data_IF_111445101046
#
_entry.id   IF_111445101046
#
_cell.length_a   1.000
_cell.length_b   1.000
_cell.length_c   1.000
_cell.angle_alpha   90.00
_cell.angle_beta   90.00
_cell.angle_gamma   90.00
#
_symmetry.space_group_name_H-M   'P 1'
#
loop_
_entity.id
_entity.type
_entity.pdbx_description
1 polymer ?
#
# COMPACT_ATOMS: atom_id res chain seq x y z
N UNK A 1 -17.20 18.92 9.43
CA UNK A 1 -16.55 18.08 8.90
C UNK A 1 -16.83 16.60 9.18
N UNK A 2 -16.99 15.69 8.13
CA UNK A 2 -17.57 14.52 8.25
C UNK A 2 -16.24 13.60 8.59
N UNK A 3 -15.59 12.95 10.01
CA UNK A 3 -14.79 11.99 10.42
C UNK A 3 -15.43 10.56 9.61
N UNK A 4 -14.46 9.65 9.34
CA UNK A 4 -14.40 8.30 8.73
C UNK A 4 -13.04 7.63 9.73
N UNK A 5 -13.58 6.56 9.69
CA UNK A 5 -13.16 4.88 9.30
C UNK A 5 -12.19 5.12 8.61
N UNK A 6 -10.90 5.03 8.44
CA UNK A 6 -10.15 3.65 7.30
C UNK A 6 -10.56 2.07 7.52
N UNK A 7 -10.34 1.66 6.12
CA UNK A 7 -9.82 0.40 6.08
C UNK A 7 -8.40 -0.04 6.59
N UNK A 8 -8.25 -0.85 7.53
CA UNK A 8 -6.98 -1.04 7.88
C UNK A 8 -6.95 -2.64 7.69
N UNK A 9 -5.71 -3.16 7.05
CA UNK A 9 -5.10 -4.31 7.12
C UNK A 9 -4.22 -4.61 7.72
N UNK A 10 -4.00 -5.64 9.01
CA UNK A 10 -2.42 -5.83 9.81
C UNK A 10 -2.74 -7.38 9.65
N UNK A 11 -1.26 -7.66 9.70
CA UNK A 11 -0.77 -8.99 10.03
C UNK A 11 0.32 -8.75 11.41
N UNK A 12 0.96 -10.28 11.85
CA UNK A 12 1.92 -10.35 13.07
C UNK A 12 2.72 -10.79 12.34
N UNK A 13 3.98 -10.74 12.94
CA UNK A 13 5.00 -11.81 13.03
C UNK A 13 5.44 -12.01 13.89
N UNK A 14 6.68 -12.85 14.52
CA UNK A 14 7.08 -12.58 16.00
C UNK A 14 7.68 -11.65 16.49
N UNK A 15 8.33 -10.85 15.66
CA UNK A 15 8.92 -9.54 15.92
C UNK A 15 8.63 -8.30 15.62
N UNK A 16 7.73 -8.42 14.50
CA UNK A 16 7.41 -7.17 14.33
C UNK A 16 4.93 -7.45 13.98
N UNK A 17 4.98 -5.90 14.04
CA UNK A 17 3.06 -5.90 13.11
C UNK A 17 3.01 -5.32 12.49
N UNK A 18 2.90 -5.41 11.01
CA UNK A 18 2.36 -5.23 9.87
C UNK A 18 1.35 -4.26 9.94
N UNK A 19 1.31 -3.19 9.59
CA UNK A 19 -0.12 -2.35 9.88
C UNK A 19 -0.51 -1.55 8.89
N UNK A 20 -1.41 -2.00 7.86
CA UNK A 20 -1.67 -0.72 6.65
C UNK A 20 -3.00 -0.29 6.37
N UNK A 21 -2.95 0.93 6.37
CA UNK A 21 -4.01 1.92 6.25
C UNK A 21 -4.16 1.93 4.64
N UNK A 22 -5.34 1.90 4.52
CA UNK A 22 -5.98 1.52 3.15
C UNK A 22 -6.60 2.94 2.88
N UNK A 23 -5.63 3.92 2.74
CA UNK A 23 -6.06 5.74 2.74
C UNK A 23 -5.12 5.79 1.11
N UNK A 24 -5.94 6.71 0.21
CA UNK A 24 -5.47 7.38 -1.49
C UNK A 24 -5.02 8.56 -0.66
N UNK A 25 -4.00 8.95 -1.19
CA UNK A 25 -3.03 10.49 -1.03
C UNK A 25 -3.58 11.01 0.51
N UNK A 26 -3.14 10.64 1.24
CA UNK A 26 -3.28 11.37 2.59
C UNK A 26 -2.30 12.59 2.36
N UNK A 27 -3.22 13.74 3.14
CA UNK A 27 -2.26 14.90 3.69
C UNK A 27 -2.63 15.54 5.10
N UNK A 28 -1.92 15.95 5.53
CA UNK A 28 -1.92 16.78 6.73
C UNK A 28 -2.34 16.00 7.84
N UNK A 29 -1.53 14.50 7.74
CA UNK A 29 -0.91 13.12 8.68
C UNK A 29 -0.42 13.70 9.87
N UNK A 30 -1.15 13.31 11.28
CA UNK A 30 -0.74 13.38 12.33
C UNK A 30 -0.73 11.78 12.88
N UNK A 31 0.12 11.25 13.16
CA UNK A 31 0.65 10.30 13.80
C UNK A 31 1.47 10.14 15.04
N UNK A 32 0.30 9.45 15.97
CA UNK A 32 0.68 9.44 17.68
C UNK A 32 0.90 8.07 17.78
N UNK A 33 2.07 7.30 18.05
CA UNK A 33 2.43 6.08 18.33
C UNK A 33 3.04 6.45 19.79
N UNK A 34 2.30 5.21 21.00
CA UNK A 34 2.93 5.18 22.33
C UNK A 34 3.18 3.32 22.54
N UNK A 35 3.75 3.29 23.55
CA UNK A 35 3.36 1.82 24.05
C UNK A 35 2.28 0.96 24.16
N UNK A 36 0.83 1.79 24.15
CA UNK A 36 -0.10 1.08 24.18
C UNK A 36 -1.08 1.55 23.67
N UNK A 37 -0.72 2.85 23.01
CA UNK A 37 -1.71 3.49 22.20
C UNK A 37 -1.46 3.65 20.69
N UNK A 38 -2.51 4.37 20.03
CA UNK A 38 -1.89 4.19 18.39
C UNK A 38 -3.06 5.48 18.18
N UNK A 39 -2.91 6.48 17.99
CA UNK A 39 -3.65 7.62 16.81
C UNK A 39 -3.09 7.72 15.93
N UNK A 40 -4.31 8.16 14.92
CA UNK A 40 -3.90 8.12 13.54
C UNK A 40 -5.08 9.46 12.82
N UNK A 41 -4.43 10.50 12.48
CA UNK A 41 -5.29 11.20 11.68
C UNK A 41 -4.84 12.12 10.41
N UNK A 42 -5.48 11.79 9.38
CA UNK A 42 -5.08 12.59 8.27
C UNK A 42 -6.33 12.59 7.65
N UNK A 43 -6.38 13.35 6.28
CA UNK A 43 -7.33 13.92 5.40
C UNK A 43 -7.15 13.46 4.08
N UNK A 44 -8.04 12.80 3.48
CA UNK A 44 -7.58 12.01 2.45
C UNK A 44 -8.05 12.89 0.34
N UNK A 45 -7.26 13.17 0.10
CA UNK A 45 -7.44 14.05 -1.29
C UNK A 45 -8.61 14.13 -2.10
N UNK A 46 -8.64 13.03 -2.71
CA UNK A 46 -10.34 12.98 -3.40
C UNK A 46 -11.43 13.48 -3.09
N UNK A 47 -12.32 13.85 -1.61
CA UNK A 47 -12.93 14.14 -1.00
C UNK A 47 -13.16 15.06 0.19
N UNK A 48 -11.59 15.46 0.31
CA UNK A 48 -10.87 16.13 1.77
C UNK A 48 -11.68 15.55 2.68
N UNK A 49 -11.62 14.28 3.12
CA UNK A 49 -12.49 13.17 3.87
C UNK A 49 -11.33 13.21 5.35
N UNK A 50 -11.78 13.79 6.23
CA UNK A 50 -11.44 13.48 7.36
C UNK A 50 -11.15 12.50 7.91
N UNK A 51 -10.24 11.02 8.07
CA UNK A 51 -10.03 10.01 8.73
C UNK A 51 -9.35 10.33 10.00
N UNK A 52 -9.97 9.81 11.01
CA UNK A 52 -9.93 9.57 12.30
C UNK A 52 -9.94 7.89 13.01
N UNK A 53 -8.82 7.52 13.65
CA UNK A 53 -8.85 6.18 14.52
C UNK A 53 -8.20 6.52 15.30
N UNK A 54 -8.17 5.48 16.58
CA UNK A 54 -7.67 5.20 17.58
C UNK A 54 -7.57 3.87 17.89
N UNK A 55 -6.81 3.06 18.77
CA UNK A 55 -6.65 2.04 19.15
C UNK A 55 -5.53 1.80 20.39
N UNK A 56 -6.11 1.03 21.08
CA UNK A 56 -5.82 0.61 21.91
C UNK A 56 -5.25 -1.02 21.92
N UNK A 57 -3.66 -1.53 22.09
CA UNK A 57 -3.03 -2.69 21.77
C UNK A 57 -2.90 -3.28 22.86
N UNK A 58 -3.26 -4.55 22.52
CA UNK A 58 -3.36 -5.65 23.20
C UNK A 58 -2.22 -5.74 24.14
N UNK A 59 -0.89 -5.99 23.74
CA UNK A 59 0.07 -5.83 24.63
C UNK A 59 1.02 -4.73 23.77
N UNK A 60 2.52 -4.50 24.78
CA UNK A 60 3.19 -3.35 24.58
C UNK A 60 4.06 -3.42 23.33
N UNK A 61 4.12 -2.32 22.15
CA UNK A 61 4.86 -1.96 21.52
C UNK A 61 6.29 -1.16 22.19
N UNK A 62 7.12 -1.12 21.27
CA UNK A 62 8.09 -0.38 20.83
C UNK A 62 7.83 0.73 20.38
N UNK A 63 7.41 2.06 20.83
CA UNK A 63 7.41 3.45 19.64
C UNK A 63 8.81 3.26 18.80
N UNK A 64 10.24 3.27 19.77
CA UNK A 64 11.08 3.76 18.94
C UNK A 64 11.64 3.14 17.90
N UNK A 65 11.77 1.75 17.66
CA UNK A 65 12.13 0.99 16.92
C UNK A 65 10.99 0.84 15.93
N UNK A 66 9.94 1.63 16.14
CA UNK A 66 8.90 1.76 15.43
C UNK A 66 8.84 2.63 14.26
N UNK A 67 8.32 2.18 12.66
CA UNK A 67 8.63 2.90 11.49
C UNK A 67 7.33 2.75 10.75
N UNK A 68 7.23 4.36 10.12
CA UNK A 68 6.36 4.39 9.40
C UNK A 68 6.50 4.74 7.74
N UNK A 69 6.04 4.43 6.59
CA UNK A 69 5.96 4.88 4.90
C UNK A 69 4.62 5.52 4.84
N UNK A 70 4.39 6.43 3.89
CA UNK A 70 3.40 7.05 3.80
C UNK A 70 3.80 6.54 2.04
N UNK A 71 2.75 5.92 1.57
CA UNK A 71 2.55 5.68 0.14
C UNK A 71 1.31 6.30 -0.75
N UNK A 72 1.26 6.57 -2.05
CA UNK A 72 0.13 6.93 -2.85
C UNK A 72 -1.59 6.33 -2.54
N UNK A 73 -1.30 4.72 -2.28
CA UNK A 73 -2.72 3.92 -2.16
C UNK A 73 -2.56 3.95 -0.78
N UNK A 74 -1.86 3.49 0.11
CA UNK A 74 -1.61 3.38 1.89
C UNK A 74 -0.82 4.21 2.40
N UNK A 75 -1.12 3.62 3.99
CA UNK A 75 0.42 3.98 4.28
C UNK A 75 0.95 2.82 5.43
N UNK A 76 2.03 2.62 5.20
CA UNK A 76 2.60 1.33 5.91
C UNK A 76 3.10 1.56 7.15
N UNK A 77 2.79 0.44 8.24
CA UNK A 77 3.12 0.72 9.63
C UNK A 77 4.05 -0.28 9.60
N UNK A 78 5.42 -0.60 10.33
CA UNK A 78 6.18 -1.45 11.11
C UNK A 78 6.17 -1.59 12.11
N UNK A 79 5.75 -1.85 13.10
CA UNK A 79 5.23 -1.73 14.69
C UNK A 79 6.13 -2.85 15.73
N UNK A 80 7.04 -2.39 16.30
CA UNK A 80 7.95 -3.87 17.09
C UNK A 80 7.74 -3.72 17.98
N UNK A 81 6.83 -4.91 18.52
CA UNK A 81 6.28 -5.62 19.80
C UNK A 81 7.90 -5.68 20.93
N UNK A 82 7.13 -5.24 21.93
CA UNK A 82 8.52 -5.18 23.19
C UNK A 82 8.42 -6.16 23.48
N UNK A 83 7.62 -7.37 23.55
CA UNK A 83 7.89 -8.58 24.18
C UNK A 83 8.20 -9.65 22.81
N UNK A 84 8.73 -10.10 22.43
CA UNK A 84 8.89 -11.02 21.49
C UNK A 84 8.99 -12.52 22.14
N UNK A 85 8.93 -12.94 23.16
CA UNK A 85 8.34 -14.11 23.70
C UNK A 85 7.00 -14.04 24.49
N UNK A 86 5.83 -13.17 23.51
CA UNK A 86 4.79 -13.03 23.97
C UNK A 86 4.12 -13.90 23.14
N UNK A 87 2.91 -14.21 23.80
CA UNK A 87 2.08 -15.43 22.67
C UNK A 87 1.36 -14.35 21.80
N UNK A 88 1.34 -14.88 20.37
CA UNK A 88 0.82 -14.40 19.15
C UNK A 88 -0.44 -13.65 19.47
N UNK A 89 -0.74 -12.52 19.24
CA UNK A 89 -2.11 -11.55 19.49
C UNK A 89 -2.91 -12.15 18.90
N UNK A 90 -4.14 -12.40 19.11
CA UNK A 90 -5.32 -12.73 18.70
C UNK A 90 -6.13 -11.53 17.92
N UNK A 91 -6.47 -10.91 18.73
CA UNK A 91 -6.90 -8.92 18.46
C UNK A 91 -5.46 -8.14 17.64
N UNK A 92 -5.54 -7.31 17.13
CA UNK A 92 -4.69 -6.40 17.15
C UNK A 92 -5.17 -5.03 18.64
N UNK A 93 -6.48 -4.75 18.71
CA UNK A 93 -7.02 -4.21 19.66
C UNK A 93 -7.48 -4.83 20.71
N UNK A 94 -6.82 -4.96 21.89
CA UNK A 94 -8.11 -5.02 23.20
C UNK A 94 -9.40 -4.96 23.35
N UNK A 95 -10.28 -4.15 22.67
CA UNK A 95 -11.52 -4.19 22.62
C UNK A 95 -12.10 -5.53 21.99
N UNK A 96 -11.27 -6.48 20.87
CA UNK A 96 -11.58 -7.02 20.52
C UNK A 96 -12.07 -6.99 18.89
N UNK A 97 -12.48 -7.05 17.85
CA UNK A 97 -12.47 -7.08 16.05
C UNK A 97 -13.54 -6.08 16.15
N UNK A 98 -13.01 -4.99 15.41
CA UNK A 98 -13.42 -4.12 14.88
C UNK A 98 -13.94 -4.18 13.68
N UNK A 99 -14.88 -3.64 12.82
CA UNK A 99 -15.10 -4.30 11.48
C UNK A 99 -14.75 -3.21 10.37
N UNK A 100 -13.78 -2.49 10.54
CA UNK A 100 -13.05 -1.67 9.87
C UNK A 100 -11.15 -1.98 10.10
N UNK A 101 -10.69 -3.17 10.67
CA UNK A 101 -9.66 -3.72 10.77
C UNK A 101 -9.70 -5.27 10.34
N UNK A 102 -9.13 -5.56 9.03
CA UNK A 102 -8.84 -7.02 8.53
C UNK A 102 -7.45 -7.51 8.66
N UNK A 103 -7.68 -8.83 8.37
CA UNK A 103 -6.21 -9.34 8.41
C UNK A 103 -5.48 -9.29 6.84
N UNK A 104 -4.50 -9.37 7.23
CA UNK A 104 -3.17 -8.90 5.51
C UNK A 104 -3.50 -10.43 4.86
N UNK A 105 -4.33 -11.15 4.53
CA UNK A 105 -3.89 -12.30 4.43
C UNK A 105 -2.79 -12.68 3.21
N UNK A 106 -2.32 -11.71 2.54
CA UNK A 106 -1.05 -11.53 1.54
C UNK A 106 0.43 -11.80 2.44
N UNK A 107 0.35 -11.27 3.44
CA UNK A 107 1.28 -11.26 4.49
C UNK A 107 0.93 -12.40 5.56
N UNK A 108 -0.04 -12.43 5.46
CA UNK A 108 -0.60 -13.90 6.94
C UNK A 108 0.66 -15.16 6.67
N UNK A 109 1.50 -15.10 7.79
CA UNK A 109 1.97 -16.38 8.07
C UNK A 109 1.81 -16.94 8.77
N UNK A 110 1.36 -18.60 9.44
CA UNK A 110 0.87 -19.14 10.70
C UNK A 110 2.23 -19.33 11.27
N UNK A 111 2.28 -19.24 12.80
CA UNK A 111 2.95 -19.67 13.58
C UNK A 111 3.92 -20.73 13.26
N UNK A 112 3.10 -21.94 12.87
CA UNK A 112 4.43 -23.06 12.52
C UNK A 112 4.94 -22.76 11.31
N UNK A 113 4.68 -21.74 10.16
CA UNK A 113 5.41 -21.55 9.38
C UNK A 113 6.18 -20.82 9.09
N UNK A 114 6.59 -19.67 10.33
CA UNK A 114 7.70 -18.71 10.52
C UNK A 114 9.19 -19.55 10.63
N UNK A 115 8.55 -21.06 10.95
CA UNK A 115 10.95 -21.38 11.44
C UNK A 115 11.19 -22.10 9.85
N UNK A 116 10.10 -22.18 8.79
CA UNK A 116 10.51 -22.60 7.46
C UNK A 116 10.96 -21.28 6.87
N UNK A 117 10.55 -20.42 6.48
CA UNK A 117 10.44 -19.81 5.90
C UNK A 117 11.90 -18.67 5.42
N UNK A 118 13.41 -19.35 5.98
CA UNK A 118 13.94 -18.51 5.43
C UNK A 118 14.99 -19.25 4.42
N UNK A 119 14.25 -19.85 3.90
CA UNK A 119 14.45 -20.22 2.29
C UNK A 119 13.91 -19.72 1.11
N UNK A 120 15.07 -19.15 0.88
CA UNK A 120 14.71 -18.09 -0.39
C UNK A 120 14.88 -19.40 -1.34
N UNK A 121 13.13 -19.28 -1.70
CA UNK A 121 12.75 -19.85 -2.65
C UNK A 121 12.47 -19.01 -4.16
N UNK A 122 12.99 -18.03 -4.39
CA UNK A 122 13.51 -18.02 -5.81
C UNK A 122 14.07 -19.12 -6.66
N UNK A 123 13.44 -19.67 -7.93
CA UNK A 123 13.70 -20.00 -8.72
C UNK A 123 13.81 -21.64 -9.15
N UNK A 124 12.91 -22.37 -8.62
CA UNK A 124 12.55 -23.67 -8.68
C UNK A 124 11.31 -24.39 -9.39
N UNK A 125 11.37 -24.13 -10.69
CA UNK A 125 10.57 -24.66 -11.12
C UNK A 125 10.43 -26.38 -11.43
N UNK A 126 9.05 -27.16 -10.56
CA UNK A 126 9.47 -28.66 -10.23
C UNK A 126 8.29 -29.32 -11.56
N UNK A 127 8.00 -28.90 -12.28
CA UNK A 127 6.91 -29.18 -13.28
C UNK A 127 7.56 -29.38 -14.97
N UNK A 128 8.67 -30.61 -14.84
CA UNK A 128 9.44 -31.44 -16.21
C UNK A 128 9.01 -32.65 -15.93
N UNK A 129 7.62 -33.12 -15.34
CA UNK A 129 7.44 -34.41 -15.54
C UNK A 129 6.81 -35.00 -16.63
N UNK A 130 7.61 -35.60 -17.26
CA UNK A 130 7.19 -36.33 -18.75
C UNK A 130 5.52 -37.02 -18.79
N UNK A 131 5.09 -36.42 -20.13
CA UNK A 131 3.60 -36.45 -20.58
C UNK A 131 3.62 -37.95 -21.16
N UNK A 132 4.55 -38.73 -20.69
CA UNK A 132 4.12 -40.56 -21.33
C UNK A 132 3.73 -41.71 -20.40
N UNK A 133 3.70 -41.49 -19.12
CA UNK A 133 2.80 -42.31 -18.79
C UNK A 133 1.35 -42.60 -18.19
N UNK A 134 0.51 -41.43 -19.16
CA UNK A 134 -0.65 -41.64 -18.48
C UNK A 134 -1.87 -42.14 -19.91
N UNK A 135 -1.41 -43.34 -20.47
CA UNK A 135 -1.99 -43.92 -21.41
C UNK A 135 -3.11 -45.04 -21.24
N UNK A 136 -3.39 -45.10 -19.88
CA UNK A 136 -3.57 -46.51 -19.49
C UNK A 136 -4.70 -46.96 -18.09
N UNK A 137 -5.57 -45.92 -18.06
CA UNK A 137 -6.70 -45.48 -17.14
C UNK A 137 -8.06 -45.29 -17.84
N UNK A 138 -8.33 -46.12 -18.82
CA UNK A 138 -9.74 -45.84 -18.82
C UNK A 138 -10.97 -46.32 -18.44
N UNK A 139 -11.73 -45.70 -17.74
CA UNK A 139 -12.63 -46.61 -16.60
C UNK A 139 -13.88 -45.57 -16.23
N UNK A 140 -14.52 -45.00 -17.18
CA UNK A 140 -16.11 -44.49 -16.63
C UNK A 140 -16.71 -44.00 -15.88
N UNK A 141 -17.28 -42.77 -16.30
CA UNK A 141 -18.92 -42.45 -15.63
C UNK A 141 -18.14 -40.56 -15.48
N UNK A 142 -18.88 -39.86 -16.39
CA UNK A 142 -19.87 -39.04 -16.17
C UNK A 142 -20.26 -37.52 -16.45
N UNK A 143 -21.05 -36.83 -17.04
CA UNK A 143 -21.43 -35.13 -16.89
C UNK A 143 -20.85 -33.96 -17.87
N UNK A 144 -21.30 -33.60 -18.81
CA UNK A 144 -22.19 -32.54 -19.29
C UNK A 144 -21.26 -31.29 -18.90
N UNK A 145 -20.00 -31.19 -18.70
CA UNK A 145 -19.50 -29.82 -18.05
C UNK A 145 -18.55 -29.00 -19.02
N UNK A 146 -18.54 -29.29 -20.23
CA UNK A 146 -17.58 -28.88 -21.24
C UNK A 146 -17.61 -27.43 -22.01
N UNK A 147 -18.85 -27.01 -21.87
CA UNK A 147 -19.02 -25.77 -22.64
C UNK A 147 -18.67 -24.59 -21.62
N UNK A 148 -18.55 -23.98 -20.42
CA UNK A 148 -18.60 -22.97 -19.70
C UNK A 148 -16.57 -22.35 -19.73
N UNK A 149 -16.10 -23.69 -19.67
CA UNK A 149 -14.77 -23.22 -19.69
C UNK A 149 -13.48 -22.50 -21.08
N UNK A 150 -14.50 -22.12 -21.56
CA UNK A 150 -14.00 -22.06 -23.09
C UNK A 150 -14.39 -20.12 -23.63
N UNK A 151 -15.12 -19.91 -22.65
CA UNK A 151 -16.06 -18.33 -22.63
C UNK A 151 -15.24 -17.87 -21.97
N UNK A 152 -14.41 -18.13 -20.32
CA UNK A 152 -14.02 -17.03 -19.43
C UNK A 152 -12.59 -16.83 -19.96
N UNK A 153 -11.79 -17.95 -20.98
CA UNK A 153 -10.87 -17.75 -21.05
C UNK A 153 -10.58 -17.06 -22.54
N UNK A 154 -11.55 -16.55 -23.40
CA UNK A 154 -11.53 -15.31 -24.04
C UNK A 154 -12.03 -14.41 -23.90
N UNK A 155 -12.46 -14.18 -22.43
CA UNK A 155 -13.15 -12.92 -22.10
C UNK A 155 -11.79 -12.11 -21.55
N UNK A 156 -10.90 -13.35 -20.73
CA UNK A 156 -9.87 -12.67 -20.08
C UNK A 156 -8.44 -12.39 -20.91
N UNK A 157 -8.40 -12.80 -22.22
CA UNK A 157 -7.82 -11.84 -23.21
C UNK A 157 -8.09 -10.96 -23.64
N UNK A 158 -9.44 -10.67 -23.73
CA UNK A 158 -9.87 -9.56 -24.48
C UNK A 158 -9.50 -8.28 -23.08
N UNK A 159 -9.93 -8.39 -22.29
CA UNK A 159 -9.51 -7.27 -21.56
C UNK A 159 -8.17 -7.20 -20.90
N UNK A 160 -7.35 -7.67 -21.17
CA UNK A 160 -5.57 -7.89 -20.57
C UNK A 160 -5.39 -7.00 -22.25
N UNK A 161 -5.52 -7.17 -23.24
CA UNK A 161 -5.54 -6.08 -24.56
C UNK A 161 -6.03 -4.43 -24.12
N UNK A 162 -6.99 -4.47 -23.64
CA UNK A 162 -7.76 -2.84 -23.11
C UNK A 162 -7.26 -2.34 -22.40
N UNK A 163 -6.64 -3.32 -21.33
CA UNK A 163 -5.90 -2.43 -20.11
C UNK A 163 -4.56 -2.32 -20.34
N UNK A 164 -3.79 -2.89 -21.64
CA UNK A 164 -2.38 -2.93 -22.07
C UNK A 164 -2.33 -1.17 -22.91
N UNK A 165 -3.38 -1.58 -23.63
CA UNK A 165 -3.79 -0.15 -24.70
C UNK A 165 -4.25 1.34 -23.66
N UNK A 166 -4.58 1.08 -22.46
CA UNK A 166 -5.08 1.96 -21.57
C UNK A 166 -3.63 2.71 -20.79
N UNK A 167 -2.65 1.73 -20.80
CA UNK A 167 -1.49 2.17 -20.03
C UNK A 167 -0.01 3.04 -20.80
N UNK A 168 -0.88 2.34 -22.14
CA UNK A 168 -0.08 3.74 -23.19
C UNK A 168 -0.37 4.74 -23.38
N UNK A 169 -1.82 5.23 -23.44
CA UNK A 169 -2.42 6.48 -23.17
C UNK A 169 -1.79 6.97 -22.21
N UNK A 170 -2.08 6.75 -21.08
CA UNK A 170 -1.71 7.01 -20.20
C UNK A 170 -0.72 7.83 -20.20
N UNK A 171 0.90 6.68 -20.52
CA UNK A 171 2.36 7.10 -20.16
C UNK A 171 2.40 8.62 -21.41
N UNK A 172 1.29 8.47 -22.20
CA UNK A 172 1.93 9.75 -23.54
C UNK A 172 1.19 11.18 -23.05
N UNK A 173 0.06 11.23 -21.97
CA UNK A 173 -0.44 12.08 -21.34
C UNK A 173 0.30 12.97 -20.09
N UNK A 174 1.13 11.94 -19.20
CA UNK A 174 1.74 12.22 -18.62
C UNK A 174 3.32 12.96 -19.02
N UNK A 175 3.64 12.52 -19.92
CA UNK A 175 5.12 13.17 -20.41
C UNK A 175 4.82 14.89 -21.10
N UNK A 176 3.44 14.75 -22.04
CA UNK A 176 2.94 16.46 -22.19
C UNK A 176 2.60 17.10 -21.15
N UNK A 177 2.44 16.43 -19.74
CA UNK A 177 2.27 17.47 -18.22
C UNK A 177 3.09 17.90 -18.22
N UNK A 178 4.52 17.17 -18.30
CA UNK A 178 5.67 17.38 -17.75
C UNK A 178 6.26 18.14 -18.73
N UNK A 179 6.52 18.32 -19.74
CA UNK A 179 6.96 19.01 -20.87
C UNK A 179 6.65 20.65 -20.16
N UNK A 180 5.34 20.98 -20.10
CA UNK A 180 4.11 21.70 -19.98
C UNK A 180 4.62 22.79 -18.56
N UNK A 181 5.24 21.62 -17.71
CA UNK A 181 5.46 22.49 -16.38
C UNK A 181 6.87 22.88 -16.21
N UNK A 182 7.93 22.44 -16.82
CA UNK A 182 9.06 22.83 -17.29
C UNK A 182 9.18 24.28 -17.56
N UNK A 183 8.19 24.25 -18.78
CA UNK A 183 8.21 25.98 -19.50
C UNK A 183 7.73 27.17 -18.70
N UNK A 184 6.53 26.50 -17.70
CA UNK A 184 5.96 27.65 -16.84
C UNK A 184 7.36 27.87 -15.74
N UNK A 185 7.50 27.04 -15.35
CA UNK A 185 9.12 27.40 -14.50
C UNK A 185 10.04 28.35 -14.73
N UNK A 186 10.30 28.10 -16.40
CA UNK A 186 11.34 29.25 -16.35
C UNK A 186 10.77 30.78 -16.48
N UNK A 187 9.14 30.58 -17.24
CA UNK A 187 8.46 32.25 -17.07
C UNK A 187 8.90 32.81 -16.37
N UNK A 188 8.72 32.11 -14.66
CA UNK A 188 7.85 32.62 -13.95
C UNK A 188 9.84 32.85 -13.26
N UNK A 189 10.51 32.46 -13.35
CA UNK A 189 12.14 32.63 -13.03
C UNK A 189 12.64 33.97 -13.95
N UNK A 190 12.02 34.41 -15.26
CA UNK A 190 12.85 35.17 -16.28
C UNK A 190 11.86 36.16 -15.49
N UNK A 191 10.55 36.30 -14.41
CA UNK A 191 10.11 37.53 -14.02
C UNK A 191 10.55 38.30 -12.90
N UNK A 192 11.06 37.42 -12.03
CA UNK A 192 11.58 37.72 -11.11
C UNK A 192 13.13 38.59 -10.66
N UNK A 193 13.97 38.46 -12.08
CA UNK A 193 15.06 38.86 -12.51
C UNK A 193 14.73 40.63 -12.66
N UNK A 194 13.67 41.09 -13.30
CA UNK A 194 13.11 42.20 -13.86
C UNK A 194 12.75 43.34 -12.31
N UNK A 195 12.42 42.99 -11.31
CA UNK A 195 12.17 43.70 -10.13
C UNK A 195 12.62 44.03 -9.28
N UNK A 196 14.27 44.56 -9.01
CA UNK A 196 14.03 45.39 -8.06
C UNK A 196 15.81 46.55 -8.76
N UNK A 197 15.73 47.71 -8.06
CA UNK A 197 15.64 48.85 -8.12
C UNK A 197 16.88 49.47 -8.74
N UNK A 198 17.15 50.33 -9.95
CA UNK A 198 18.17 51.09 -10.32
C UNK A 198 17.93 52.53 -9.32
N UNK A 199 19.01 52.81 -8.72
CA UNK A 199 19.60 54.40 -8.51
C UNK A 199 18.63 54.86 -7.57
N UNK A 200 19.13 55.95 -6.97
CA UNK A 200 20.34 56.84 -7.04
C UNK A 200 20.58 57.71 -5.71
N UNK A 201 22.10 58.06 -5.64
CA UNK A 201 22.75 58.90 -4.71
C UNK A 201 21.90 60.26 -4.37
N UNK A 202 21.45 60.60 -3.46
CA UNK A 202 22.09 61.80 -3.51
C UNK A 202 22.76 62.59 -1.75
N UNK A 203 24.32 63.09 -2.52
CA UNK A 203 24.94 63.55 -1.62
C UNK A 203 24.91 64.83 -1.17
N UNK A 204 25.40 65.81 -0.17
CA UNK A 204 25.17 67.59 -0.22
C UNK A 204 24.65 67.65 0.50
N UNK A 205 24.77 68.39 1.67
CA UNK A 205 25.40 69.88 2.07
C UNK A 205 24.82 70.45 2.95
N UNK A 206 25.76 70.59 4.15
CA UNK A 206 25.18 71.45 5.55
C UNK A 206 24.56 71.06 6.42
#
# INVERSE_FOLDING_TARGET
MTTRLPNIIWCQRKKFIYLKVLLTNVKEEKINLTTTHFSFHGVGSINKITYDFEIEFSNEVDPKTSKWSIKDRYVDFLITKKDFTAKYWKYLCKDGKKHWIKVDWDKYIDESDEESGDSDNSDENPMNLNLNDYENFEGEENSEEEEDEKKEKEQVQEQKKEEDEKEEEIKEEEKKEEDKKEEVKEVEKLKEEKTEPKEEEKKEEN
#
